data_IF_447058952714
#
_entry.id   IF_447058952714
#
_cell.length_a   1.000
_cell.length_b   1.000
_cell.length_c   1.000
_cell.angle_alpha   90.00
_cell.angle_beta   90.00
_cell.angle_gamma   90.00
#
_symmetry.space_group_name_H-M   'P 1'
#
loop_
_entity.id
_entity.type
_entity.pdbx_description
1 polymer ?
#
# COMPACT_ATOMS: atom_id res chain seq x y z
N UNK A 1 12.78 10.45 7.94
CA UNK A 1 13.17 9.33 7.35
C UNK A 1 11.54 8.90 6.51
N UNK A 2 12.56 8.35 5.45
CA UNK A 2 10.99 7.59 4.68
C UNK A 2 10.75 6.42 4.76
N UNK A 3 9.15 5.92 4.45
CA UNK A 3 9.38 4.70 4.77
C UNK A 3 7.66 4.41 4.15
N UNK A 4 7.94 3.41 3.02
CA UNK A 4 6.47 2.48 2.28
C UNK A 4 5.75 1.68 3.02
N UNK A 5 4.66 1.89 3.28
CA UNK A 5 3.55 1.30 3.88
C UNK A 5 2.81 0.25 2.87
N UNK A 6 2.95 -1.08 2.44
CA UNK A 6 2.62 -1.54 1.70
C UNK A 6 1.00 -2.16 1.85
N UNK A 7 0.16 -2.08 0.82
CA UNK A 7 -0.79 -2.83 1.43
C UNK A 7 -1.77 -4.14 0.49
N UNK A 8 -0.90 -5.21 0.34
CA UNK A 8 -1.42 -6.31 0.00
C UNK A 8 -2.85 -7.02 0.07
N UNK A 9 -3.37 -7.15 -0.90
CA UNK A 9 -4.61 -7.89 -0.82
C UNK A 9 -4.64 -9.00 -2.07
N UNK A 10 -5.66 -10.14 -1.46
CA UNK A 10 -6.00 -11.41 -2.21
C UNK A 10 -7.55 -11.68 -2.72
N UNK A 11 -7.69 -12.18 -3.68
CA UNK A 11 -9.59 -12.44 -4.01
C UNK A 11 -10.10 -12.86 -2.29
N UNK A 12 -9.71 -13.82 -1.69
CA UNK A 12 -10.03 -14.29 -0.27
C UNK A 12 -10.46 -12.91 0.94
N UNK A 13 -9.10 -12.59 0.83
CA UNK A 13 -9.23 -11.16 1.86
C UNK A 13 -10.13 -9.93 1.59
N UNK A 14 -10.13 -9.93 0.41
CA UNK A 14 -11.30 -8.94 -0.59
C UNK A 14 -12.32 -9.25 0.06
N UNK A 15 -12.93 -10.74 -0.13
CA UNK A 15 -14.23 -11.31 0.13
C UNK A 15 -14.26 -11.68 1.51
N UNK A 16 -13.59 -11.62 2.13
CA UNK A 16 -13.68 -11.56 3.58
C UNK A 16 -13.97 -10.26 4.32
N UNK A 17 -13.17 -8.90 3.63
CA UNK A 17 -13.70 -7.84 3.92
C UNK A 17 -15.37 -7.25 3.46
N UNK A 18 -15.85 -8.00 2.30
CA UNK A 18 -16.97 -7.87 1.63
C UNK A 18 -17.65 -8.32 2.85
N UNK A 19 -17.59 -9.50 3.09
CA UNK A 19 -18.76 -9.58 3.79
C UNK A 19 -18.24 -9.61 5.73
N UNK A 20 -17.71 -8.57 5.63
CA UNK A 20 -17.77 -7.85 7.37
C UNK A 20 -19.26 -6.97 7.42
N UNK A 21 -19.83 -6.84 8.65
CA UNK A 21 -21.04 -6.10 8.60
C UNK A 21 -21.17 -4.83 8.36
N UNK A 22 -21.96 -4.45 7.84
CA UNK A 22 -22.17 -3.10 7.49
C UNK A 22 -21.64 -1.97 8.02
N UNK A 23 -22.04 -1.88 9.14
CA UNK A 23 -21.13 -1.04 10.39
C UNK A 23 -19.83 -1.25 10.40
N UNK A 24 -18.75 -2.40 10.37
CA UNK A 24 -17.76 -2.50 10.27
C UNK A 24 -17.02 -1.85 8.92
N UNK A 25 -17.75 -2.30 8.30
CA UNK A 25 -16.90 -1.82 6.73
C UNK A 25 -17.02 0.12 6.43
N UNK A 26 -18.27 0.13 7.30
CA UNK A 26 -18.32 1.94 7.56
C UNK A 26 -17.48 2.49 8.32
N UNK A 27 -16.68 2.03 9.52
CA UNK A 27 -15.70 1.89 10.38
C UNK A 27 -14.77 2.44 9.69
N UNK A 28 -14.42 0.94 8.78
CA UNK A 28 -13.45 0.75 7.74
C UNK A 28 -12.97 2.45 7.12
N UNK A 29 -14.09 2.43 6.27
CA UNK A 29 -13.87 3.85 5.75
C UNK A 29 -13.67 5.36 6.44
N UNK A 30 -14.22 5.63 7.26
CA UNK A 30 -13.73 6.12 8.31
C UNK A 30 -12.46 6.33 9.13
N UNK A 31 -11.98 5.38 9.35
CA UNK A 31 -10.52 4.97 9.95
C UNK A 31 -9.30 5.68 8.92
N UNK A 32 -9.85 4.96 7.32
CA UNK A 32 -9.32 5.27 6.23
C UNK A 32 -8.96 6.82 5.87
N UNK A 33 -10.35 7.47 6.10
CA UNK A 33 -10.82 8.98 6.02
C UNK A 33 -9.75 9.60 7.08
N UNK A 34 -9.71 9.32 8.11
CA UNK A 34 -9.19 9.69 9.48
C UNK A 34 -7.31 10.07 9.24
N UNK A 35 -6.55 8.70 8.82
CA UNK A 35 -5.83 8.88 8.50
C UNK A 35 -5.09 9.45 7.67
N UNK A 36 -5.68 9.59 6.16
CA UNK A 36 -5.52 10.29 5.47
C UNK A 36 -5.32 11.97 5.57
N UNK A 37 -6.48 12.20 6.30
CA UNK A 37 -6.69 13.81 7.57
C UNK A 37 -5.46 14.00 8.46
N UNK A 38 -5.09 12.80 8.92
CA UNK A 38 -3.87 13.24 9.91
C UNK A 38 -2.77 13.33 9.09
N UNK A 39 -1.96 12.33 8.30
CA UNK A 39 -0.87 12.36 7.45
C UNK A 39 -0.49 13.63 6.79
N UNK A 40 -1.91 14.19 6.44
CA UNK A 40 -1.81 15.55 4.81
C UNK A 40 -1.79 16.35 6.34
N UNK A 41 -2.39 16.71 7.16
CA UNK A 41 -2.41 17.55 8.09
C UNK A 41 -1.27 18.01 8.96
N UNK A 42 -0.22 16.72 9.30
CA UNK A 42 1.13 16.52 9.96
C UNK A 42 2.08 16.73 8.86
N UNK A 43 1.96 16.83 7.68
CA UNK A 43 3.11 16.93 6.55
C UNK A 43 3.69 15.93 5.97
N UNK A 44 3.45 14.82 7.23
CA UNK A 44 4.30 13.51 6.98
C UNK A 44 3.34 12.55 5.86
N UNK A 45 2.56 12.88 5.45
CA UNK A 45 2.11 12.21 4.07
C UNK A 45 3.17 12.53 2.59
N UNK A 46 4.30 11.74 1.99
CA UNK A 46 4.24 11.94 0.85
C UNK A 46 3.64 11.82 -0.24
N UNK A 47 3.21 10.79 -0.54
CA UNK A 47 1.94 10.13 -1.49
C UNK A 47 1.10 8.79 -1.25
N UNK A 48 0.18 8.77 -1.24
CA UNK A 48 -0.65 7.85 -0.89
C UNK A 48 -1.36 7.27 -2.26
N UNK A 49 -1.60 6.16 -2.71
CA UNK A 49 -2.73 5.61 -3.69
C UNK A 49 -3.26 3.98 -3.80
N UNK A 50 -4.42 3.86 -3.56
CA UNK A 50 -5.03 2.41 -4.39
C UNK A 50 -4.64 2.62 -5.39
N UNK A 51 -4.34 1.12 -6.07
CA UNK A 51 -4.24 0.34 -7.23
C UNK A 51 -5.24 0.00 -7.67
N UNK A 52 -5.90 -0.09 -9.11
CA UNK A 52 -6.61 -0.68 -9.69
C UNK A 52 -6.65 -2.42 -9.95
N UNK A 53 -7.62 -2.84 -10.13
CA UNK A 53 -7.58 -4.02 -10.10
C UNK A 53 -6.11 -4.94 -11.01
N UNK A 54 -5.65 -6.23 -10.41
CA UNK A 54 -4.59 -6.56 -10.60
C UNK A 54 -4.20 -7.24 -12.14
N UNK A 55 -5.91 -7.46 -12.79
CA UNK A 55 -6.10 -7.36 -14.23
C UNK A 55 -5.76 -6.86 -15.57
N UNK A 56 -5.50 -5.29 -15.08
CA UNK A 56 -5.08 -4.14 -15.72
C UNK A 56 -3.27 -3.79 -15.58
N UNK A 57 -2.93 -5.18 -14.76
CA UNK A 57 -1.34 -4.79 -14.90
C UNK A 57 -0.77 -4.70 -16.17
N UNK A 58 0.52 -4.30 -16.52
CA UNK A 58 0.89 -4.58 -17.41
C UNK A 58 2.48 -4.84 -17.07
N UNK A 59 3.36 -5.86 -17.35
CA UNK A 59 4.51 -5.91 -17.16
C UNK A 59 5.53 -5.54 -18.11
N UNK A 60 6.59 -4.61 -18.19
CA UNK A 60 7.69 -4.14 -19.15
C UNK A 60 8.81 -4.98 -18.91
N UNK A 61 9.20 -5.58 -19.99
CA UNK A 61 10.89 -5.76 -19.89
C UNK A 61 11.49 -5.36 -20.99
N UNK A 62 12.72 -5.19 -21.20
CA UNK A 62 13.75 -4.69 -22.58
C UNK A 62 14.66 -5.60 -22.76
N UNK A 63 14.83 -6.27 -23.84
CA UNK A 63 15.69 -7.55 -24.38
C UNK A 63 16.10 -7.01 -25.63
N UNK A 64 17.01 -7.13 -25.85
CA UNK A 64 17.78 -6.38 -26.96
C UNK A 64 17.15 -5.64 -28.00
N UNK A 65 17.49 -3.90 -26.77
CA UNK A 65 16.82 -2.99 -26.75
C UNK A 65 15.36 -2.87 -27.32
N UNK A 66 14.59 -3.83 -27.29
CA UNK A 66 13.14 -4.01 -27.38
C UNK A 66 12.52 -4.32 -26.21
N UNK A 67 11.26 -2.93 -26.58
CA UNK A 67 10.27 -3.17 -25.09
C UNK A 67 9.18 -4.23 -25.79
N UNK A 68 9.57 -5.20 -24.60
CA UNK A 68 8.38 -6.78 -24.35
C UNK A 68 7.61 -5.99 -23.21
N UNK A 69 6.10 -6.48 -22.92
CA UNK A 69 5.05 -6.20 -22.98
C UNK A 69 4.51 -7.87 -22.10
N UNK A 70 3.62 -7.45 -21.15
CA UNK A 70 3.36 -8.70 -20.93
C UNK A 70 1.90 -8.44 -20.20
N UNK A 71 1.05 -9.11 -19.85
CA UNK A 71 -0.40 -9.07 -19.35
C UNK A 71 -0.34 -9.70 -17.60
N UNK A 72 -0.90 -8.99 -16.70
CA UNK A 72 -0.70 -9.29 -15.21
C UNK A 72 -0.13 -9.03 -14.54
N UNK A 73 -0.01 -9.32 -13.29
CA UNK A 73 0.90 -9.11 -12.30
C UNK A 73 2.18 -9.59 -12.43
N UNK A 74 3.64 -9.05 -12.06
CA UNK A 74 4.75 -9.53 -11.80
C UNK A 74 5.12 -11.06 -11.01
N UNK A 75 4.58 -11.31 -10.14
CA UNK A 75 4.70 -12.61 -9.37
C UNK A 75 2.89 -13.63 -9.75
N UNK A 76 2.72 -14.83 -10.21
CA UNK A 76 1.81 -15.64 -9.94
C UNK A 76 1.51 -15.75 -8.65
N UNK A 77 1.71 -14.63 -7.73
CA UNK A 77 1.38 -14.87 -5.71
C UNK A 77 -0.07 -14.47 -5.51
N UNK A 78 -0.65 -15.21 -4.47
CA UNK A 78 -1.70 -15.36 -3.66
C UNK A 78 -2.26 -13.69 -3.65
N UNK A 79 -1.13 -13.06 -3.08
CA UNK A 79 -1.42 -11.59 -2.95
C UNK A 79 -0.61 -10.89 -4.35
N UNK A 80 -1.49 -9.77 -4.39
CA UNK A 80 -1.16 -8.32 -5.42
C UNK A 80 -1.28 -6.73 -4.21
N UNK A 81 -0.24 -6.42 -4.94
CA UNK A 81 -0.32 -4.91 -4.05
C UNK A 81 -1.51 -4.22 -4.41
N UNK A 82 -2.10 -3.82 -3.49
CA UNK A 82 -3.57 -2.90 -3.71
C UNK A 82 -3.68 -1.59 -3.24
N UNK A 83 -2.73 -1.24 -2.75
CA UNK A 83 -2.35 0.74 -2.69
C UNK A 83 -1.01 0.57 -1.59
N UNK A 84 -0.42 1.72 -1.58
CA UNK A 84 0.68 2.50 -0.35
C UNK A 84 0.52 3.48 0.29
N UNK A 85 1.19 3.63 1.05
CA UNK A 85 1.30 5.36 1.95
C UNK A 85 3.01 5.80 1.59
N UNK A 86 3.61 6.57 0.90
CA UNK A 86 5.06 6.79 1.34
C UNK A 86 5.09 7.66 2.39
N UNK A 87 5.24 7.63 3.60
CA UNK A 87 5.47 8.51 4.58
C UNK A 87 7.08 9.17 4.94
N UNK A 88 7.02 10.70 5.15
CA UNK A 88 8.05 10.80 6.26
C UNK A 88 8.42 11.06 7.74
N UNK A 89 8.25 10.22 8.23
CA UNK A 89 8.37 10.16 9.96
C UNK A 89 9.75 10.02 10.63
N UNK A 90 9.78 9.91 11.98
CA UNK A 90 11.00 9.93 12.97
C UNK A 90 12.00 8.61 12.51
N UNK A 91 10.98 7.59 12.71
CA UNK A 91 11.08 5.76 12.82
C UNK A 91 10.08 5.19 12.68
N UNK A 92 10.53 4.03 12.72
CA UNK A 92 9.55 2.60 11.74
C UNK A 92 8.97 2.69 13.05
N UNK A 93 9.14 2.85 14.35
CA UNK A 93 7.93 2.60 15.15
C UNK A 93 7.04 3.74 14.67
N UNK A 94 6.80 4.88 14.54
CA UNK A 94 5.98 5.55 14.57
C UNK A 94 5.04 5.11 12.58
N UNK A 95 5.81 4.76 11.65
CA UNK A 95 5.81 4.31 10.70
C UNK A 95 4.63 3.10 11.07
N UNK A 96 5.19 1.79 12.05
CA UNK A 96 4.61 0.91 12.40
C UNK A 96 3.41 1.03 13.13
N UNK A 97 3.08 2.31 14.15
CA UNK A 97 1.63 2.66 14.31
C UNK A 97 0.77 3.49 13.33
N UNK A 98 1.33 3.99 12.27
CA UNK A 98 0.67 4.77 10.99
C UNK A 98 -0.03 3.43 10.36
N UNK A 99 1.01 2.28 10.16
CA UNK A 99 0.47 0.89 9.23
C UNK A 99 -0.54 0.55 10.41
N UNK A 100 -0.20 -0.11 11.63
CA UNK A 100 -1.22 -0.53 12.38
C UNK A 100 -3.29 0.35 12.30
N UNK A 101 -3.01 1.17 11.54
CA UNK A 101 -4.31 2.21 11.64
C UNK A 101 -4.98 1.63 10.20
N UNK A 102 -4.20 1.29 9.17
CA UNK A 102 -4.73 1.56 7.89
C UNK A 102 -5.99 0.17 7.83
N UNK A 103 -6.80 0.44 7.51
CA UNK A 103 -8.36 -0.56 7.98
C UNK A 103 -8.16 -1.81 7.36
N UNK A 104 -7.83 -2.14 6.84
CA UNK A 104 -7.46 -4.09 6.04
C UNK A 104 -6.45 -4.26 7.81
N UNK A 105 -5.48 -3.45 8.07
CA UNK A 105 -4.98 -4.37 9.08
C UNK A 105 -5.72 -4.15 10.17
N UNK A 106 -6.52 -3.14 10.68
CA UNK A 106 -7.36 -3.10 12.26
C UNK A 106 -8.02 -3.51 12.04
N UNK A 107 -8.86 -4.01 10.72
CA UNK A 107 -10.12 -5.47 10.92
C UNK A 107 -9.04 -6.55 11.10
N UNK A 108 -7.96 -6.79 10.70
CA UNK A 108 -7.91 -8.38 11.05
C UNK A 108 -7.28 -8.88 9.43
N UNK A 109 -7.70 -8.26 8.61
CA UNK A 109 -8.13 -9.02 7.25
C UNK A 109 -6.54 -9.23 6.08
N UNK A 110 -5.60 -8.13 6.29
CA UNK A 110 -4.13 -8.29 5.43
C UNK A 110 -3.50 -8.13 6.32
N UNK A 111 -1.99 -8.33 5.73
CA UNK A 111 -1.03 -8.03 6.13
C UNK A 111 -0.55 -6.78 5.80
N UNK A 112 -0.04 -5.77 6.20
CA UNK A 112 0.70 -4.47 6.19
C UNK A 112 2.06 -4.80 6.46
N UNK A 113 2.85 -4.50 5.08
CA UNK A 113 4.39 -4.17 5.21
C UNK A 113 4.74 -2.30 5.49
N UNK A 114 5.46 -2.86 5.89
CA UNK A 114 6.66 -1.81 6.84
C UNK A 114 8.45 -1.74 6.07
N UNK A 115 8.21 -0.54 5.07
CA UNK A 115 9.66 -0.71 4.38
C UNK A 115 10.41 0.74 4.23
N UNK A 116 11.58 0.34 5.24
CA UNK A 116 12.19 1.69 4.93
C UNK A 116 12.58 2.17 3.46
N UNK A 117 12.48 3.30 2.96
CA UNK A 117 13.35 3.78 1.47
C UNK A 117 14.63 3.84 2.22
N UNK A 118 15.52 3.72 0.94
CA UNK A 118 16.66 4.09 0.65
C UNK A 118 16.73 5.28 0.06
N UNK A 119 17.51 6.39 0.45
CA UNK A 119 17.32 7.78 0.33
C UNK A 119 18.39 7.93 -0.65
N UNK A 120 18.28 8.28 -2.32
CA UNK A 120 19.58 8.22 -2.67
C UNK A 120 19.82 9.73 -3.01
N UNK A 121 20.71 10.63 -2.29
CA UNK A 121 21.10 11.48 -2.88
C UNK A 121 21.86 11.94 -4.06
N UNK A 122 21.26 12.79 -4.65
CA UNK A 122 22.33 13.23 -6.47
C UNK A 122 23.92 13.37 -5.99
N UNK A 123 24.04 13.56 -4.91
CA UNK A 123 25.47 14.18 -4.58
C UNK A 123 26.01 13.00 -4.03
N UNK A 124 25.71 11.47 -4.01
CA UNK A 124 26.20 10.52 -3.31
C UNK A 124 26.40 9.28 -4.45
N UNK A 125 25.92 9.61 -5.60
CA UNK A 125 26.09 8.99 -7.00
C UNK A 125 27.08 8.97 -7.61
#
# INVERSE_FOLDING_TARGET
MQYVILIYSNPASRQTFDALPPARRKAGLHAFRALNEQLTRSGEMLATALLADPSLTKQVHVSHGQTVTGDGPFAEAKEHLAGFYLIDCDDIDTAIAYAAQVHEAAAGVDLIEVRPVMTFNADEM
#
